data_IF_864060688622
#
_entry.id   IF_864060688622
#
_cell.length_a   1.000
_cell.length_b   1.000
_cell.length_c   1.000
_cell.angle_alpha   90.00
_cell.angle_beta   90.00
_cell.angle_gamma   90.00
#
_symmetry.space_group_name_H-M   'P 1'
#
loop_
_entity.id
_entity.type
_entity.pdbx_description
1 polymer ?
#
# COMPACT_ATOMS: atom_id res chain seq x y z
N UNK A 1 -38.17 -28.50 6.83
CA UNK A 1 -37.98 -27.84 6.01
C UNK A 1 -37.30 -26.40 6.92
N UNK A 2 -36.02 -26.42 6.49
CA UNK A 2 -34.94 -25.35 7.19
C UNK A 2 -35.00 -24.54 6.14
N UNK A 3 -35.33 -22.99 5.33
CA UNK A 3 -35.15 -22.08 4.30
C UNK A 3 -33.62 -21.83 4.85
N UNK A 4 -32.37 -22.10 4.18
CA UNK A 4 -31.01 -21.40 4.17
C UNK A 4 -31.35 -19.95 3.34
N UNK A 5 -31.40 -18.62 4.49
CA UNK A 5 -30.75 -17.80 3.93
C UNK A 5 -29.22 -17.35 2.95
N UNK A 6 -29.04 -17.07 2.08
CA UNK A 6 -28.21 -16.93 1.24
C UNK A 6 -27.74 -15.64 1.30
N UNK A 7 -26.69 -14.98 2.42
CA UNK A 7 -26.40 -13.39 2.22
C UNK A 7 -25.34 -13.05 0.77
N UNK A 8 -25.53 -12.44 0.09
CA UNK A 8 -25.67 -12.00 -0.44
C UNK A 8 -23.41 -11.12 -0.10
N UNK A 9 -22.95 -11.86 -0.34
CA UNK A 9 -21.88 -10.69 0.25
C UNK A 9 -20.46 -10.80 -1.26
N UNK A 10 -20.87 -10.47 -2.10
CA UNK A 10 -20.03 -10.49 -3.61
C UNK A 10 -19.64 -9.18 -4.14
N UNK A 11 -20.56 -8.06 -3.75
CA UNK A 11 -19.89 -6.83 -4.49
C UNK A 11 -19.04 -5.90 -3.40
N UNK A 12 -18.25 -6.35 -2.21
CA UNK A 12 -17.21 -5.47 -1.68
C UNK A 12 -16.07 -6.13 -2.36
N UNK A 13 -15.81 -7.64 -2.49
CA UNK A 13 -14.45 -8.15 -3.05
C UNK A 13 -14.13 -7.54 -4.40
N UNK A 14 -15.28 -7.37 -5.20
CA UNK A 14 -15.05 -7.00 -6.84
C UNK A 14 -13.95 -5.49 -6.73
N UNK A 15 -14.31 -4.62 -6.21
CA UNK A 15 -13.80 -2.98 -5.73
C UNK A 15 -12.14 -3.40 -5.20
N UNK A 16 -11.86 -4.40 -4.29
CA UNK A 16 -10.09 -4.11 -3.71
C UNK A 16 -9.44 -4.99 -4.87
N UNK A 17 -9.80 -5.68 -5.44
CA UNK A 17 -9.33 -6.71 -6.72
C UNK A 17 -9.15 -5.54 -7.91
N UNK A 18 -9.99 -4.66 -8.34
CA UNK A 18 -9.92 -3.57 -9.22
C UNK A 18 -9.03 -2.41 -8.78
N UNK A 19 -8.74 -2.02 -7.45
CA UNK A 19 -7.88 -1.47 -6.99
C UNK A 19 -6.81 -1.84 -7.16
N UNK A 20 -6.40 -3.30 -6.55
CA UNK A 20 -4.86 -3.44 -6.71
C UNK A 20 -4.73 -3.67 -8.27
N UNK A 21 -5.49 -4.29 -9.25
CA UNK A 21 -5.24 -4.20 -10.37
C UNK A 21 -4.89 -3.04 -10.82
N UNK A 22 -5.51 -2.21 -10.87
CA UNK A 22 -5.57 -0.59 -11.18
C UNK A 22 -4.29 -0.31 -11.12
N UNK A 23 -3.66 -0.34 -9.67
CA UNK A 23 -2.63 0.14 -9.25
C UNK A 23 -1.22 -0.71 -9.93
N UNK A 24 -1.31 -1.22 -10.51
CA UNK A 24 -0.68 -2.32 -11.10
C UNK A 24 -0.30 -2.00 -12.33
N UNK A 25 -1.11 -1.09 -13.50
CA UNK A 25 -1.32 -0.34 -14.73
C UNK A 25 -0.63 0.86 -14.48
N UNK A 26 -0.16 1.58 -13.34
CA UNK A 26 0.24 2.92 -13.41
C UNK A 26 1.42 3.15 -14.51
N UNK A 27 0.97 4.02 -15.23
CA UNK A 27 2.25 4.79 -15.90
C UNK A 27 2.95 5.44 -15.07
N UNK A 28 4.39 5.06 -15.76
CA UNK A 28 5.42 5.31 -15.19
C UNK A 28 5.65 7.13 -15.23
N UNK A 29 5.36 7.74 -14.00
CA UNK A 29 5.21 9.21 -13.72
C UNK A 29 6.31 9.74 -14.84
N UNK A 30 6.64 10.80 -15.24
CA UNK A 30 7.43 11.36 -16.24
C UNK A 30 8.41 12.48 -15.48
N UNK A 31 9.54 11.40 -15.07
CA UNK A 31 10.97 12.63 -14.19
C UNK A 31 10.65 13.84 -14.67
N UNK A 32 9.99 14.72 -13.84
CA UNK A 32 10.22 16.13 -13.85
C UNK A 32 11.47 16.37 -12.92
N UNK A 33 12.04 16.38 -13.54
CA UNK A 33 13.45 17.45 -13.16
C UNK A 33 13.44 18.56 -12.86
N UNK A 34 13.02 18.81 -11.76
CA UNK A 34 13.65 20.04 -11.17
C UNK A 34 12.98 20.48 -9.77
N UNK A 35 13.46 20.73 -8.56
CA UNK A 35 13.50 20.55 -7.32
C UNK A 35 14.77 20.60 -5.86
N UNK A 36 15.47 21.65 -6.10
CA UNK A 36 16.24 21.41 -4.68
C UNK A 36 15.30 21.26 -3.76
N UNK A 37 15.31 19.76 -2.71
CA UNK A 37 15.76 19.43 -1.70
C UNK A 37 15.67 17.57 -1.68
N UNK A 38 16.62 17.43 -1.69
CA UNK A 38 17.24 15.77 -1.30
C UNK A 38 17.96 15.54 -0.24
N UNK A 39 16.77 15.65 0.70
CA UNK A 39 17.14 14.91 1.78
C UNK A 39 18.51 13.92 1.48
N UNK A 40 19.63 13.74 1.29
CA UNK A 40 20.12 12.42 1.24
C UNK A 40 19.63 11.14 1.53
N UNK A 41 19.18 10.60 0.71
CA UNK A 41 18.26 8.87 1.47
C UNK A 41 19.92 8.12 1.91
N UNK A 42 20.63 8.63 2.86
CA UNK A 42 21.72 7.90 3.17
C UNK A 42 21.54 5.82 2.69
N UNK A 43 22.29 5.89 1.99
CA UNK A 43 21.75 4.57 1.84
C UNK A 43 23.01 3.24 1.74
N UNK A 44 22.44 2.72 2.41
CA UNK A 44 23.33 1.80 3.19
C UNK A 44 24.26 1.01 2.62
N UNK A 45 25.96 1.34 3.10
CA UNK A 45 26.50 0.44 2.61
C UNK A 45 26.93 -0.86 2.51
N UNK A 46 27.20 -1.76 1.53
CA UNK A 46 27.43 -3.09 1.74
C UNK A 46 28.23 -3.42 2.41
N UNK A 47 28.10 -4.82 3.33
CA UNK A 47 29.19 -5.47 4.29
C UNK A 47 30.58 -6.11 3.63
N UNK A 48 31.46 -5.63 4.03
CA UNK A 48 32.50 -5.52 3.65
C UNK A 48 33.14 -7.41 4.08
N UNK A 49 32.55 -7.23 5.22
CA UNK A 49 32.65 -8.41 6.87
C UNK A 49 31.34 -9.30 6.90
N UNK A 50 31.96 -10.69 7.08
CA UNK A 50 30.53 -11.56 7.82
C UNK A 50 29.94 -10.76 8.97
N UNK A 51 30.98 -9.94 9.76
CA UNK A 51 30.43 -9.30 11.26
C UNK A 51 29.29 -7.87 10.73
N UNK A 52 29.50 -7.20 9.43
CA UNK A 52 29.04 -6.23 9.62
C UNK A 52 27.57 -6.08 8.64
N UNK A 53 27.26 -7.84 8.33
CA UNK A 53 26.31 -7.92 8.16
C UNK A 53 25.12 -8.09 9.83
N UNK A 54 25.52 -8.54 10.58
CA UNK A 54 25.12 -8.64 12.19
C UNK A 54 24.67 -9.73 12.11
N UNK A 55 25.10 -10.26 11.47
CA UNK A 55 23.82 -12.06 11.64
C UNK A 55 25.29 -12.76 11.76
N UNK A 56 24.87 -13.82 12.73
CA UNK A 56 25.84 -14.85 12.84
C UNK A 56 26.43 -15.88 11.50
N UNK A 57 27.72 -16.21 11.93
CA UNK A 57 28.53 -16.80 10.28
C UNK A 57 27.23 -18.23 9.91
N UNK A 58 26.52 -19.15 11.87
CA UNK A 58 26.46 -20.34 11.90
C UNK A 58 24.51 -19.56 10.48
N UNK A 59 24.44 -18.78 11.21
CA UNK A 59 23.20 -18.54 10.58
C UNK A 59 22.88 -18.28 8.61
N UNK A 60 24.16 -17.92 8.57
CA UNK A 60 24.19 -17.62 7.41
C UNK A 60 24.49 -18.54 6.38
N UNK A 61 25.43 -19.55 7.30
CA UNK A 61 25.68 -20.72 6.56
C UNK A 61 24.37 -21.81 6.23
N UNK A 62 23.55 -21.39 7.11
CA UNK A 62 22.20 -22.11 7.41
C UNK A 62 21.74 -21.73 6.07
N UNK A 63 21.25 -20.71 5.85
CA UNK A 63 20.29 -19.91 5.28
C UNK A 63 21.25 -20.49 3.16
N UNK A 64 22.36 -20.11 3.70
CA UNK A 64 23.18 -20.54 2.14
C UNK A 64 22.59 -22.36 1.75
N UNK A 65 23.38 -23.24 2.86
CA UNK A 65 22.65 -24.14 2.60
C UNK A 65 21.28 -24.53 2.37
N UNK A 66 20.45 -23.79 2.90
CA UNK A 66 18.84 -23.79 2.22
C UNK A 66 18.36 -23.15 0.58
N UNK A 67 19.43 -22.05 0.52
CA UNK A 67 19.25 -22.08 -0.96
C UNK A 67 19.75 -22.72 -1.64
N UNK A 68 20.64 -23.68 -1.94
CA UNK A 68 21.51 -24.65 -2.55
C UNK A 68 20.11 -26.03 -2.85
N UNK A 69 19.07 -26.26 -1.28
CA UNK A 69 18.19 -27.29 -1.38
C UNK A 69 17.47 -26.58 -2.39
N UNK A 70 16.92 -25.35 -3.14
CA UNK A 70 16.20 -25.25 -4.10
C UNK A 70 17.11 -24.77 -5.57
N UNK A 71 17.95 -24.73 -5.63
CA UNK A 71 18.78 -24.66 -6.61
C UNK A 71 20.20 -25.96 -6.52
N UNK A 72 20.06 -26.55 -7.21
CA UNK A 72 20.83 -27.93 -7.48
C UNK A 72 22.32 -27.41 -7.54
N UNK A 73 22.97 -26.57 -8.43
CA UNK A 73 23.88 -26.37 -8.58
C UNK A 73 24.49 -24.96 -9.08
N UNK A 74 24.66 -23.87 -8.17
CA UNK A 74 24.66 -22.82 -7.92
C UNK A 74 26.15 -22.74 -8.11
N UNK A 75 26.16 -21.48 -8.84
CA UNK A 75 27.32 -20.81 -8.96
C UNK A 75 28.01 -19.61 -7.70
N UNK A 76 29.08 -18.81 -6.92
CA UNK A 76 29.15 -17.94 -6.38
C UNK A 76 28.73 -17.12 -6.74
N UNK A 77 28.31 -16.98 -7.68
CA UNK A 77 27.81 -15.29 -8.26
C UNK A 77 26.19 -15.81 -8.06
N UNK A 78 25.45 -16.89 -8.33
CA UNK A 78 24.53 -16.95 -8.14
C UNK A 78 24.00 -16.79 -7.24
N UNK A 79 24.65 -17.59 -6.12
CA UNK A 79 24.22 -17.30 -4.44
C UNK A 79 24.33 -16.22 -4.14
N UNK A 80 25.63 -14.97 -4.34
CA UNK A 80 25.45 -14.13 -3.72
C UNK A 80 24.33 -13.13 -4.35
N UNK A 81 23.81 -13.17 -5.55
CA UNK A 81 23.08 -12.96 -6.39
C UNK A 81 21.48 -12.94 -5.28
N UNK A 82 21.14 -14.30 -4.89
CA UNK A 82 19.69 -14.75 -4.30
C UNK A 82 20.04 -13.88 -2.50
N UNK A 83 21.28 -14.28 -2.32
CA UNK A 83 21.48 -13.86 -1.18
C UNK A 83 21.65 -12.28 -0.75
N UNK A 84 21.59 -11.59 -1.53
CA UNK A 84 22.20 -10.18 -1.87
C UNK A 84 23.34 -9.98 -0.76
N UNK A 85 24.11 -10.86 -0.80
CA UNK A 85 25.38 -10.47 -0.71
C UNK A 85 26.65 -10.26 -1.67
N UNK A 86 27.56 -9.28 -0.72
CA UNK A 86 28.89 -9.46 -1.94
C UNK A 86 29.81 -11.05 -2.15
N UNK A 87 30.08 -10.75 -3.21
CA UNK A 87 30.91 -12.17 -3.73
C UNK A 87 31.53 -12.94 -2.78
N UNK A 88 32.68 -11.61 -2.54
CA UNK A 88 34.08 -12.28 -1.06
C UNK A 88 33.43 -13.10 0.11
N UNK A 89 31.69 -12.41 0.32
CA UNK A 89 31.64 -13.13 1.79
C UNK A 89 30.93 -14.14 1.55
N UNK A 90 30.26 -14.21 0.49
CA UNK A 90 30.00 -16.02 -0.33
C UNK A 90 31.10 -16.70 -0.26
N UNK A 91 31.96 -16.39 -1.04
CA UNK A 91 32.91 -17.20 -1.25
C UNK A 91 33.88 -17.94 -0.01
N UNK A 92 33.66 -16.49 0.98
CA UNK A 92 34.62 -16.91 2.54
C UNK A 92 33.21 -17.98 2.88
N UNK A 93 31.82 -18.16 3.10
CA UNK A 93 30.84 -19.07 3.61
C UNK A 93 31.27 -20.37 2.54
N UNK A 94 31.19 -20.51 1.07
CA UNK A 94 31.42 -21.22 0.55
C UNK A 94 32.92 -22.56 1.24
N UNK A 95 33.61 -21.43 1.48
CA UNK A 95 34.86 -21.69 1.93
C UNK A 95 34.95 -23.13 3.22
N UNK A 96 33.97 -22.36 4.19
CA UNK A 96 33.33 -23.29 5.25
C UNK A 96 32.56 -24.66 5.21
N UNK A 97 32.34 -24.19 4.30
CA UNK A 97 31.40 -25.54 3.63
C UNK A 97 31.68 -26.38 3.25
N UNK A 98 32.73 -26.35 2.25
CA UNK A 98 33.49 -27.05 1.80
C UNK A 98 34.73 -27.67 2.87
N UNK A 99 35.15 -27.28 4.08
CA UNK A 99 36.19 -27.17 4.89
C UNK A 99 34.87 -28.12 5.74
N UNK A 100 33.94 -28.49 6.06
CA UNK A 100 33.03 -29.00 6.76
C UNK A 100 32.99 -29.97 6.02
N UNK A 101 32.83 -30.28 4.70
CA UNK A 101 32.40 -31.17 3.57
C UNK A 101 31.17 -31.60 3.39
N UNK A 102 30.38 -30.38 3.66
CA UNK A 102 28.70 -29.85 3.10
C UNK A 102 28.53 -29.52 1.81
N UNK A 103 29.66 -29.21 1.62
CA UNK A 103 29.23 -28.79 -0.26
C UNK A 103 30.14 -29.29 -0.77
N UNK A 104 30.46 -29.82 -2.68
CA UNK A 104 31.35 -29.93 -3.58
C UNK A 104 31.68 -29.61 -4.58
N UNK A 105 32.71 -29.52 -5.39
CA UNK A 105 32.73 -28.73 -6.26
C UNK A 105 32.06 -29.49 -7.52
N UNK A 106 31.77 -29.69 -8.31
CA UNK A 106 30.71 -30.70 -9.36
C UNK A 106 31.06 -30.06 -10.98
N UNK A 107 32.26 -29.27 -11.01
CA UNK A 107 32.24 -28.79 -12.63
C UNK A 107 32.93 -27.10 -12.46
N UNK A 108 34.23 -27.09 -13.14
CA UNK A 108 34.71 -25.63 -12.91
C UNK A 108 34.92 -25.10 -14.65
N UNK A 109 34.63 -24.53 -15.41
CA UNK A 109 35.12 -23.66 -16.68
C UNK A 109 36.76 -23.35 -16.76
N UNK A 110 37.05 -23.37 -17.71
CA UNK A 110 38.44 -23.06 -18.30
C UNK A 110 39.04 -22.26 -17.30
N UNK A 111 40.52 -22.84 -17.18
CA UNK A 111 41.59 -22.63 -16.26
C UNK A 111 41.58 -20.81 -15.87
N UNK A 112 41.28 -20.63 -14.70
CA UNK A 112 41.75 -19.34 -13.82
C UNK A 112 40.19 -18.39 -13.70
N UNK A 113 39.33 -18.45 -13.56
CA UNK A 113 38.13 -18.07 -13.49
C UNK A 113 37.24 -18.69 -11.96
N UNK A 114 37.43 -18.30 -11.20
CA UNK A 114 36.79 -18.53 -9.66
C UNK A 114 35.32 -18.93 -9.75
N UNK A 115 35.12 -17.51 -10.34
CA UNK A 115 33.46 -17.12 -10.59
C UNK A 115 32.29 -18.56 -11.73
N UNK A 116 33.40 -19.28 -12.02
CA UNK A 116 32.76 -20.63 -12.85
C UNK A 116 32.61 -21.65 -12.07
N UNK A 117 32.54 -22.08 -11.22
CA UNK A 117 32.49 -22.90 -10.69
C UNK A 117 31.11 -23.12 -9.84
N UNK A 118 30.56 -24.63 -10.63
CA UNK A 118 29.44 -24.77 -10.01
C UNK A 118 29.75 -25.93 -8.29
N UNK A 119 28.53 -25.52 -7.63
CA UNK A 119 28.81 -26.29 -6.56
C UNK A 119 27.81 -27.27 -5.87
N UNK A 120 27.68 -28.48 -5.65
CA UNK A 120 26.58 -29.15 -4.77
C UNK A 120 26.83 -29.50 -3.59
N UNK A 121 25.70 -29.65 -2.27
CA UNK A 121 25.72 -30.32 -1.47
C UNK A 121 25.92 -31.55 -1.84
N UNK A 122 26.61 -32.23 -0.78
CA UNK A 122 26.92 -33.65 -0.20
C UNK A 122 25.80 -34.03 0.51
N UNK A 123 25.81 -35.19 0.90
CA UNK A 123 25.09 -36.09 1.48
C UNK A 123 25.06 -35.22 3.37
N UNK A 124 25.68 -35.03 3.69
CA UNK A 124 26.33 -34.01 4.80
C UNK A 124 25.51 -32.75 5.00
N UNK A 125 25.81 -32.36 3.54
CA UNK A 125 25.02 -30.88 3.40
C UNK A 125 23.61 -30.93 3.20
N UNK A 126 23.11 -32.01 2.57
CA UNK A 126 21.33 -31.79 2.42
C UNK A 126 20.63 -31.81 3.83
N UNK A 127 21.25 -33.52 4.44
CA UNK A 127 20.92 -33.48 5.73
C UNK A 127 20.93 -32.17 6.52
N UNK A 128 21.92 -31.22 6.74
CA UNK A 128 21.71 -29.87 7.60
C UNK A 128 20.86 -29.31 7.10
N UNK A 129 20.45 -29.05 5.69
CA UNK A 129 20.06 -28.09 4.68
C UNK A 129 18.04 -28.48 5.19
N UNK A 130 17.83 -29.78 5.18
CA UNK A 130 17.03 -29.92 6.06
C UNK A 130 16.32 -29.85 6.91
N UNK A 131 17.36 -29.84 8.12
CA UNK A 131 17.53 -29.51 9.39
C UNK A 131 16.91 -28.17 9.54
N UNK A 132 17.61 -27.35 8.63
CA UNK A 132 17.87 -25.60 8.84
C UNK A 132 16.09 -25.73 8.01
N UNK A 133 15.50 -26.56 7.09
CA UNK A 133 14.01 -25.99 6.48
C UNK A 133 12.85 -26.62 7.27
N UNK A 134 13.47 -27.44 8.04
CA UNK A 134 12.78 -27.92 9.18
C UNK A 134 12.29 -26.49 10.35
N UNK A 135 13.49 -25.59 10.82
CA UNK A 135 13.09 -24.25 11.46
C UNK A 135 12.74 -23.56 10.70
N UNK A 136 12.88 -23.25 9.57
CA UNK A 136 12.44 -22.08 8.90
C UNK A 136 12.54 -22.58 7.39
N UNK A 137 11.52 -22.33 6.43
CA UNK A 137 11.76 -22.55 4.68
C UNK A 137 12.24 -21.35 4.33
N UNK A 138 12.46 -20.32 5.45
CA UNK A 138 12.90 -18.72 4.16
C UNK A 138 14.72 -19.13 3.70
N UNK A 139 14.26 -18.83 2.46
CA UNK A 139 15.54 -19.31 1.38
C UNK A 139 15.37 -17.99 0.69
N UNK A 140 16.53 -16.97 0.65
CA UNK A 140 15.93 -15.93 -0.47
C UNK A 140 17.67 -14.77 0.55
N UNK A 141 17.05 -13.56 0.08
CA UNK A 141 18.31 -12.58 0.94
C UNK A 141 18.51 -12.70 2.32
N UNK A 142 19.89 -12.16 2.70
CA UNK A 142 20.47 -12.26 4.09
C UNK A 142 19.53 -11.33 4.46
N UNK A 143 18.40 -11.41 5.69
CA UNK A 143 17.92 -10.51 6.40
C UNK A 143 18.88 -9.10 7.05
N UNK A 144 18.18 -8.58 7.11
CA UNK A 144 19.04 -7.28 8.24
C UNK A 144 18.75 -7.20 9.58
N UNK A 145 19.47 -7.03 10.53
CA UNK A 145 19.18 -7.28 12.33
C UNK A 145 18.29 -6.09 12.55
N UNK A 146 17.11 -6.00 13.55
CA UNK A 146 16.45 -5.30 13.77
C UNK A 146 17.22 -3.71 14.28
N UNK A 147 18.60 -3.99 14.55
CA UNK A 147 19.18 -2.78 15.09
C UNK A 147 19.70 -2.09 13.66
N UNK A 148 19.95 -2.73 12.46
CA UNK A 148 19.89 -2.01 11.20
C UNK A 148 18.81 -1.33 10.80
N UNK A 149 17.55 -2.09 11.09
CA UNK A 149 16.32 -1.76 10.61
C UNK A 149 16.40 -0.25 11.29
N UNK A 150 16.60 0.14 12.85
CA UNK A 150 16.16 0.90 13.27
C UNK A 150 16.82 1.61 13.03
N UNK A 151 18.51 1.84 12.88
CA UNK A 151 19.14 2.79 12.42
C UNK A 151 18.87 3.54 10.96
N UNK A 152 18.34 2.87 10.10
CA UNK A 152 18.08 3.44 8.71
C UNK A 152 16.79 4.03 8.52
N UNK A 153 15.51 3.08 9.24
CA UNK A 153 14.10 3.68 9.05
C UNK A 153 14.25 4.94 10.54
N UNK A 154 14.49 4.18 11.90
CA UNK A 154 13.99 5.08 13.03
C UNK A 154 15.37 6.17 13.09
N UNK A 155 16.19 6.10 12.85
CA UNK A 155 17.33 7.37 13.06
C UNK A 155 16.93 9.01 12.97
N UNK A 156 17.73 9.76 13.63
CA UNK A 156 17.39 10.82 13.62
C UNK A 156 17.28 11.74 12.25
N UNK A 157 18.32 11.55 11.52
CA UNK A 157 18.29 11.50 9.90
C UNK A 157 17.33 11.60 9.19
N UNK A 158 16.56 10.25 9.49
CA UNK A 158 14.78 9.63 8.93
C UNK A 158 13.87 10.74 9.04
N UNK A 159 14.07 11.56 8.32
CA UNK A 159 12.82 12.77 8.13
C UNK A 159 11.14 12.55 7.88
N UNK A 160 10.63 12.65 8.42
CA UNK A 160 9.08 11.82 8.44
C UNK A 160 8.89 12.47 7.50
N UNK A 161 8.41 12.58 5.72
CA UNK A 161 8.20 12.38 4.43
C UNK A 161 7.21 12.86 4.81
N UNK A 162 7.01 14.42 4.46
CA UNK A 162 5.70 15.60 3.97
C UNK A 162 5.41 15.53 2.09
N UNK A 163 4.23 15.52 1.80
CA UNK A 163 3.61 15.32 0.34
C UNK A 163 4.39 16.79 -0.09
N UNK A 164 5.08 16.83 -1.34
CA UNK A 164 5.11 18.36 -1.47
C UNK A 164 4.08 18.79 -2.50
N UNK A 165 3.58 20.46 -2.10
CA UNK A 165 2.87 21.16 -3.03
C UNK A 165 2.39 20.61 -4.48
N UNK A 166 3.38 20.51 -5.48
CA UNK A 166 3.49 19.81 -6.77
C UNK A 166 2.63 18.69 -6.84
N UNK A 167 2.67 17.57 -6.06
CA UNK A 167 2.32 16.58 -5.62
C UNK A 167 0.65 16.87 -5.45
N UNK A 168 0.12 17.14 -4.79
CA UNK A 168 -1.10 17.93 -4.12
C UNK A 168 -1.86 18.26 -5.06
N UNK A 169 -1.55 19.27 -5.56
CA UNK A 169 -1.91 19.96 -6.61
C UNK A 169 -2.20 19.08 -7.64
N UNK A 170 -1.43 18.10 -8.45
CA UNK A 170 -1.60 17.33 -9.28
C UNK A 170 -2.46 16.31 -9.12
N UNK A 171 -2.34 15.71 -8.08
CA UNK A 171 -3.30 14.82 -7.58
C UNK A 171 -4.89 15.26 -7.15
N UNK A 172 -5.10 16.82 -6.89
CA UNK A 172 -6.32 17.15 -7.18
C UNK A 172 -6.66 18.06 -8.36
N UNK A 173 -6.23 17.77 -9.39
CA UNK A 173 -6.00 18.63 -10.51
C UNK A 173 -7.37 18.28 -11.23
N UNK A 174 -8.02 16.97 -11.13
CA UNK A 174 -9.07 16.27 -11.63
C UNK A 174 -10.08 16.23 -10.95
N UNK A 175 -9.98 16.90 -9.50
CA UNK A 175 -10.68 16.95 -8.51
C UNK A 175 -11.90 17.91 -8.57
N UNK A 176 -13.34 17.16 -8.03
CA UNK A 176 -14.33 18.70 -8.38
C UNK A 176 -14.70 18.75 -6.95
N UNK A 177 -13.78 19.71 -6.21
CA UNK A 177 -14.05 20.36 -5.23
C UNK A 177 -13.98 21.74 -5.02
N UNK A 178 -14.83 22.13 -3.79
CA UNK A 178 -14.79 23.67 -3.79
C UNK A 178 -13.37 24.01 -3.02
N UNK A 179 -13.05 25.78 -3.30
CA UNK A 179 -11.48 26.03 -3.15
C UNK A 179 -11.60 26.01 -1.13
N UNK A 180 -12.46 25.77 -0.69
CA UNK A 180 -11.92 25.80 0.84
C UNK A 180 -11.36 24.53 1.31
N UNK A 181 -12.47 23.80 0.74
CA UNK A 181 -12.29 22.30 1.23
C UNK A 181 -10.89 21.99 0.45
N UNK A 182 -10.82 22.00 -0.77
CA UNK A 182 -9.11 21.73 -1.62
C UNK A 182 -7.87 22.60 -0.64
N UNK A 183 -7.84 23.98 -0.06
CA UNK A 183 -7.17 24.70 0.73
C UNK A 183 -6.95 24.15 2.04
N UNK A 184 -8.12 23.53 2.69
CA UNK A 184 -7.64 22.97 3.91
C UNK A 184 -7.42 21.38 3.65
N UNK A 185 -7.28 20.22 2.62
CA UNK A 185 -6.62 19.53 2.54
C UNK A 185 -5.27 19.44 1.85
N UNK A 186 -5.29 20.27 1.48
CA UNK A 186 -3.78 21.05 0.64
C UNK A 186 -2.58 21.10 2.46
N UNK A 187 -3.05 21.33 3.12
CA UNK A 187 -2.29 22.33 4.29
C UNK A 187 -2.69 20.87 5.06
N UNK A 188 -3.56 19.96 5.22
CA UNK A 188 -3.36 19.20 6.23
C UNK A 188 -2.95 18.16 5.95
N UNK A 189 -2.92 17.36 4.16
CA UNK A 189 -1.61 16.67 4.02
C UNK A 189 -0.50 16.84 3.66
N UNK A 190 -0.01 18.22 3.54
CA UNK A 190 1.54 18.79 3.29
C UNK A 190 1.78 18.76 4.71
N UNK A 191 1.01 18.77 5.76
CA UNK A 191 1.49 18.45 7.04
C UNK A 191 2.51 17.14 7.47
N UNK A 192 2.12 16.02 6.55
CA UNK A 192 2.72 14.86 6.71
C UNK A 192 1.53 13.87 8.21
N UNK A 193 0.98 14.58 8.81
CA UNK A 193 0.36 14.26 9.78
C UNK A 193 -0.88 13.45 9.40
N UNK A 194 -1.73 12.79 10.11
CA UNK A 194 -3.31 12.04 10.04
C UNK A 194 -4.58 12.65 9.99
N UNK A 195 -4.75 12.17 8.87
CA UNK A 195 -6.12 13.13 8.34
C UNK A 195 -7.10 12.01 8.27
N UNK A 196 -8.54 12.68 8.65
CA UNK A 196 -9.90 11.91 8.63
C UNK A 196 -10.79 12.57 8.05
N UNK A 197 -11.43 12.09 6.99
CA UNK A 197 -12.31 12.68 5.41
C UNK A 197 -13.82 11.98 6.29
N UNK A 198 -14.88 12.99 6.39
CA UNK A 198 -16.56 11.85 6.66
C UNK A 198 -17.16 13.09 5.92
N UNK A 199 -18.25 11.93 6.37
CA UNK A 199 -19.57 12.79 5.48
C UNK A 199 -19.89 11.66 4.87
N UNK A 200 -21.41 11.78 4.54
CA UNK A 200 -22.30 11.21 3.63
C UNK A 200 -21.46 10.38 2.31
N UNK A 201 -22.58 9.40 2.12
CA UNK A 201 -21.66 8.32 1.48
C UNK A 201 -21.64 8.75 -0.20
N UNK A 202 -21.34 8.65 -0.52
CA UNK A 202 -20.77 8.63 -2.55
C UNK A 202 -20.16 10.00 -2.71
N UNK A 203 -19.43 10.87 -1.70
CA UNK A 203 -19.04 12.54 -1.87
C UNK A 203 -17.79 12.45 -2.47
N UNK A 204 -16.96 10.99 -2.90
CA UNK A 204 -15.85 11.17 -3.69
C UNK A 204 -14.56 11.20 -2.06
N UNK A 205 -15.29 10.73 -0.71
CA UNK A 205 -13.62 10.36 0.67
C UNK A 205 -12.67 9.41 -0.50
N UNK A 206 -13.36 8.35 -0.40
CA UNK A 206 -12.41 7.37 -1.04
C UNK A 206 -11.78 7.80 -2.41
N UNK A 207 -12.03 8.37 -3.32
CA UNK A 207 -11.48 9.06 -4.38
C UNK A 207 -10.56 9.90 -4.42
N UNK A 208 -10.50 10.89 -3.19
CA UNK A 208 -9.73 11.90 -3.31
C UNK A 208 -8.34 11.40 -2.46
N UNK A 209 -8.72 10.45 -1.62
CA UNK A 209 -7.42 9.42 -1.12
C UNK A 209 -7.22 8.87 -1.63
N UNK A 210 -7.67 8.03 -2.75
CA UNK A 210 -6.89 7.47 -4.17
C UNK A 210 -5.98 8.46 -4.94
N UNK A 211 -6.91 9.55 -5.52
CA UNK A 211 -5.87 10.31 -6.74
C UNK A 211 -4.41 10.29 -5.34
N UNK A 212 -4.65 10.86 -4.89
CA UNK A 212 -3.38 11.40 -3.48
C UNK A 212 -2.53 10.43 -3.30
N UNK A 213 -2.93 8.65 -3.32
CA UNK A 213 -1.87 8.07 -3.58
C UNK A 213 -1.18 7.88 -4.66
N UNK A 214 -2.59 7.75 -5.83
CA UNK A 214 -1.52 7.45 -7.35
C UNK A 214 -0.48 9.01 -8.03
N UNK A 215 -0.19 9.96 -6.95
CA UNK A 215 -0.01 10.73 -7.43
C UNK A 215 1.15 11.09 -6.36
N UNK A 216 1.83 9.95 -5.26
CA UNK A 216 3.09 9.60 -4.27
C UNK A 216 4.03 9.71 -4.85
N UNK A 217 4.78 10.69 -4.80
CA UNK A 217 6.51 10.57 -5.07
C UNK A 217 7.48 10.24 -4.42
N UNK A 218 8.51 9.97 -5.20
CA UNK A 218 10.05 10.11 -4.13
C UNK A 218 10.34 8.09 -3.92
N UNK A 219 11.32 8.11 -3.84
CA UNK A 219 11.59 6.48 -3.03
C UNK A 219 11.71 6.75 -1.49
N UNK A 220 11.57 5.18 -0.84
CA UNK A 220 11.85 4.64 0.36
C UNK A 220 12.68 3.42 -0.03
N UNK A 221 13.44 3.31 0.89
CA UNK A 221 14.05 2.33 1.68
C UNK A 221 13.46 0.99 2.48
N UNK A 222 13.53 -0.20 2.09
CA UNK A 222 13.13 -1.22 2.92
C UNK A 222 13.63 -2.27 3.00
N UNK A 223 13.84 -3.62 4.02
CA UNK A 223 14.90 -4.71 3.71
C UNK A 223 13.71 -5.53 3.13
N UNK A 224 14.79 -6.48 2.43
CA UNK A 224 14.36 -7.67 2.03
C UNK A 224 13.35 -8.46 3.03
N UNK A 225 14.18 -8.89 4.48
CA UNK A 225 13.37 -9.08 5.46
C UNK A 225 14.08 -8.83 6.73
N UNK A 226 14.09 -8.54 7.46
CA UNK A 226 14.22 -8.27 8.95
C UNK A 226 14.33 -9.67 10.26
N UNK A 227 15.68 -9.61 10.62
CA UNK A 227 16.29 -10.68 11.58
C UNK A 227 16.23 -10.40 13.27
N UNK A 228 15.07 -11.09 13.86
CA UNK A 228 15.13 -10.37 15.39
C UNK A 228 15.01 -11.83 16.40
N UNK A 229 14.97 -11.70 17.16
CA UNK A 229 15.25 -13.09 18.09
C UNK A 229 15.20 -14.27 17.19
N UNK A 230 16.53 -14.77 16.23
CA UNK A 230 15.81 -15.80 15.57
C UNK A 230 15.39 -16.29 14.83
N UNK A 231 14.02 -15.01 14.66
CA UNK A 231 13.05 -15.41 13.70
C UNK A 231 13.35 -14.35 12.77
N UNK A 232 12.53 -14.88 11.41
CA UNK A 232 12.65 -14.04 10.11
C UNK A 232 11.52 -13.29 9.70
N UNK A 233 11.34 -11.90 9.19
CA UNK A 233 10.05 -11.00 9.24
C UNK A 233 10.35 -10.53 7.69
N UNK A 234 9.54 -11.34 7.18
CA UNK A 234 9.79 -10.70 5.71
C UNK A 234 8.52 -9.09 5.50
N UNK A 235 9.82 -8.24 4.65
CA UNK A 235 9.12 -6.70 4.61
C UNK A 235 8.87 -6.80 3.00
N UNK A 236 9.64 -7.19 2.11
CA UNK A 236 9.34 -6.35 0.85
C UNK A 236 8.35 -7.80 0.21
N UNK A 237 7.20 -6.94 -0.48
CA UNK A 237 6.32 -7.96 -0.99
C UNK A 237 5.82 -7.22 -2.38
N UNK A 238 6.46 -7.76 -3.37
CA UNK A 238 6.32 -7.74 -4.62
C UNK A 238 4.11 -7.34 -4.90
N UNK A 239 3.72 -7.70 -4.00
CA UNK A 239 1.90 -7.68 -4.53
C UNK A 239 1.86 -5.87 -3.81
N UNK A 240 2.80 -5.49 -3.08
CA UNK A 240 2.25 -4.14 -2.22
C UNK A 240 3.42 -3.01 -2.91
N UNK A 241 4.59 -3.98 -3.08
CA UNK A 241 5.60 -2.49 -3.13
C UNK A 241 6.34 -2.79 -4.63
N UNK A 242 6.16 -1.83 -5.37
CA UNK A 242 7.34 -1.77 -6.60
C UNK A 242 8.41 -0.99 -6.57
N UNK A 243 9.42 -1.76 -6.77
CA UNK A 243 10.36 -2.12 -6.94
C UNK A 243 11.14 -1.19 -7.73
N UNK A 244 11.91 0.01 -7.80
CA UNK A 244 12.41 0.63 -8.71
C UNK A 244 13.89 -0.07 -8.82
N UNK A 245 14.09 0.00 -10.59
CA UNK A 245 14.98 -0.22 -11.23
C UNK A 245 16.70 0.82 -11.21
N UNK A 246 17.44 -0.12 -11.26
CA UNK A 246 18.84 0.41 -11.23
C UNK A 246 19.76 0.88 -9.21
N UNK A 247 20.90 0.41 -9.42
CA UNK A 247 21.73 0.85 -8.42
C UNK A 247 21.55 2.42 -7.86
N UNK A 248 21.63 2.76 -6.52
CA UNK A 248 21.98 4.01 -6.96
C UNK A 248 23.10 4.79 -7.00
N UNK A 249 23.56 5.61 -7.96
CA UNK A 249 25.24 5.99 -8.12
C UNK A 249 25.52 6.80 -7.15
N UNK A 250 26.85 6.63 -6.14
CA UNK A 250 27.46 7.08 -6.07
C UNK A 250 27.33 8.64 -6.56
N UNK A 251 26.91 10.18 -5.60
CA UNK A 251 27.31 10.90 -6.03
C UNK A 251 28.83 11.62 -6.70
N UNK A 252 30.11 11.15 -6.10
CA UNK A 252 31.40 11.18 -6.48
C UNK A 252 31.92 9.98 -7.48
N UNK A 253 31.99 10.42 -8.68
CA UNK A 253 32.46 10.08 -9.60
C UNK A 253 34.16 9.95 -9.33
N UNK A 254 34.62 8.65 -9.41
CA UNK A 254 35.54 8.20 -9.42
C UNK A 254 36.07 6.94 -8.62
N UNK A 255 34.94 5.85 -8.62
CA UNK A 255 34.94 4.61 -8.06
C UNK A 255 34.65 3.29 -9.28
N UNK A 256 36.04 2.49 -9.05
CA UNK A 256 35.79 1.43 -9.66
C UNK A 256 34.71 0.72 -9.13
N UNK A 257 33.96 0.28 -10.01
CA UNK A 257 32.43 -0.72 -9.39
C UNK A 257 33.10 -1.88 -8.84
N UNK A 258 33.52 -2.06 -7.95
CA UNK A 258 34.15 -3.12 -6.89
C UNK A 258 33.44 -3.54 -5.69
N UNK A 259 33.98 -2.22 -4.31
CA UNK A 259 33.50 -2.59 -3.18
C UNK A 259 33.23 -1.53 -2.11
N UNK A 260 32.40 -0.60 -2.58
CA UNK A 260 31.59 0.54 -2.11
C UNK A 260 30.27 0.63 -2.61
N UNK A 261 29.39 -0.53 -2.52
CA UNK A 261 28.55 -0.42 -3.51
C UNK A 261 26.80 -0.72 -3.03
N UNK A 262 26.24 -0.24 -2.75
CA UNK A 262 24.60 -0.48 -2.26
C UNK A 262 24.55 -2.05 -1.33
N UNK A 263 24.00 -1.44 -0.16
CA UNK A 263 23.66 -2.71 0.35
C UNK A 263 22.31 -3.58 -0.09
N UNK A 264 22.50 -4.86 -0.92
CA UNK A 264 21.26 -5.32 -2.04
C UNK A 264 20.46 -5.62 -0.75
N UNK A 265 20.78 -6.32 0.65
CA UNK A 265 19.89 -6.92 1.07
C UNK A 265 18.27 -5.59 1.49
N UNK A 266 18.41 -4.52 1.15
CA UNK A 266 17.74 -3.57 0.61
C UNK A 266 17.65 -3.11 -0.40
N UNK A 267 16.32 -3.02 -0.70
CA UNK A 267 15.31 -2.66 -1.84
C UNK A 267 14.90 -1.42 -2.03
N UNK A 268 15.44 -0.80 -2.91
CA UNK A 268 14.50 0.83 -3.53
C UNK A 268 13.06 0.47 -3.65
N UNK A 269 12.39 1.33 -3.36
CA UNK A 269 10.78 1.01 -3.83
C UNK A 269 10.37 2.41 -4.45
N UNK A 270 9.43 2.56 -4.78
CA UNK A 270 8.38 3.38 -5.00
C UNK A 270 8.18 3.84 -3.67
N UNK A 271 7.57 5.09 -3.42
CA UNK A 271 6.61 5.38 -2.31
C UNK A 271 5.60 4.65 -1.62
N UNK A 272 5.13 3.91 -0.99
CA UNK A 272 4.23 3.09 -1.14
C UNK A 272 2.94 3.68 -0.70
N UNK A 273 2.11 3.50 -1.24
CA UNK A 273 0.53 3.89 -0.89
C UNK A 273 -0.32 2.73 -0.61
N UNK A 274 -1.05 2.34 0.36
CA UNK A 274 -1.85 0.98 0.94
C UNK A 274 -3.37 1.71 1.04
N UNK A 275 -4.14 1.06 0.76
CA UNK A 275 -5.63 1.01 1.09
C UNK A 275 -6.56 0.05 1.65
N UNK A 276 -6.25 0.03 2.84
CA UNK A 276 -7.46 -1.25 3.51
C UNK A 276 -8.39 -0.82 3.98
N UNK A 277 -10.06 -1.78 3.89
CA UNK A 277 -10.91 -1.37 4.00
C UNK A 277 -11.92 -2.56 4.89
N UNK A 278 -12.81 -3.04 5.11
CA UNK A 278 -13.80 -3.91 5.52
C UNK A 278 -12.87 -5.22 6.09
N UNK A 279 -11.61 -5.55 5.27
CA UNK A 279 -11.16 -6.36 5.77
C UNK A 279 -10.04 -6.71 7.08
N UNK A 280 -9.82 -5.38 6.93
CA UNK A 280 -8.93 -4.92 8.09
C UNK A 280 -9.85 -5.45 9.93
N UNK A 281 -8.55 -6.66 10.19
CA UNK A 281 -8.95 -7.15 11.52
C UNK A 281 -7.56 -6.93 12.64
N UNK A 282 -7.96 -7.35 13.56
CA UNK A 282 -6.66 -7.12 14.63
C UNK A 282 -5.51 -7.81 14.38
N UNK A 283 -5.71 -9.16 13.80
CA UNK A 283 -4.97 -10.24 13.78
C UNK A 283 -3.75 -9.63 12.24
N UNK A 284 -4.76 -8.73 11.63
CA UNK A 284 -3.90 -8.03 10.34
C UNK A 284 -2.78 -7.08 10.61
N UNK A 285 -2.68 -6.49 12.22
CA UNK A 285 -2.51 -5.20 12.52
C UNK A 285 -1.18 -6.30 13.30
N UNK A 286 -0.76 -7.39 13.43
CA UNK A 286 -0.01 -8.08 13.82
C UNK A 286 1.18 -9.14 13.14
N UNK A 287 1.94 -9.68 13.59
CA UNK A 287 2.84 -9.94 12.23
C UNK A 287 2.74 -11.33 12.00
N UNK A 288 2.25 -11.70 10.83
CA UNK A 288 1.42 -12.65 9.95
C UNK A 288 2.22 -13.95 10.61
N UNK A 289 2.21 -14.71 11.14
CA UNK A 289 3.04 -15.93 10.82
C UNK A 289 2.43 -17.39 10.43
N UNK A 290 3.49 -18.02 9.56
CA UNK A 290 3.04 -18.87 8.39
C UNK A 290 3.72 -20.33 8.93
N UNK A 291 2.75 -20.99 9.33
CA UNK A 291 3.06 -22.66 10.32
C UNK A 291 3.96 -23.34 8.82
N UNK A 292 3.98 -23.41 7.70
CA UNK A 292 4.28 -23.90 6.18
C UNK A 292 5.48 -23.77 6.37
N UNK A 293 5.88 -22.19 5.79
CA UNK A 293 6.61 -21.71 5.75
C UNK A 293 7.52 -21.32 7.11
N UNK A 294 7.34 -21.33 8.30
CA UNK A 294 7.98 -21.07 9.43
C UNK A 294 8.71 -20.03 9.53
N UNK A 295 8.25 -18.71 9.04
CA UNK A 295 9.03 -17.10 9.12
C UNK A 295 7.30 -16.52 9.04
N UNK A 296 7.78 -15.12 9.47
CA UNK A 296 6.39 -14.27 9.94
C UNK A 296 6.35 -13.11 8.16
N UNK A 297 5.31 -12.52 8.62
CA UNK A 297 5.35 -11.71 6.98
C UNK A 297 4.69 -10.58 7.73
N UNK A 298 5.67 -9.09 7.36
CA UNK A 298 5.07 -8.02 7.93
C UNK A 298 3.39 -7.62 7.81
N UNK A 299 2.41 -6.85 8.64
CA UNK A 299 1.44 -6.65 8.70
C UNK A 299 1.69 -5.31 7.25
N UNK A 300 0.20 -4.68 7.39
CA UNK A 300 0.32 -4.17 5.73
C UNK A 300 0.70 -2.59 6.27
N UNK A 301 0.55 -2.02 7.46
CA UNK A 301 0.83 -0.73 7.93
C UNK A 301 2.40 -0.62 8.31
N UNK A 302 3.29 -1.93 8.54
CA UNK A 302 4.57 -2.04 8.41
C UNK A 302 5.40 -1.61 7.04
N UNK A 303 4.56 -2.50 5.94
CA UNK A 303 4.24 -2.64 4.56
C UNK A 303 4.38 -1.32 4.34
N UNK A 304 3.39 -0.17 4.50
CA UNK A 304 3.34 1.29 4.25
C UNK A 304 4.96 1.83 4.40
N UNK A 305 5.85 1.10 5.13
CA UNK A 305 6.62 2.19 5.69
C UNK A 305 7.30 3.42 4.95
N UNK A 306 7.15 4.36 5.64
CA UNK A 306 7.66 5.76 4.67
C UNK A 306 7.27 5.81 3.54
N UNK A 307 5.62 5.55 3.86
CA UNK A 307 4.12 5.96 2.70
C UNK A 307 3.10 6.30 3.79
N UNK A 308 2.26 5.87 3.01
CA UNK A 308 0.81 5.84 3.24
C UNK A 308 0.16 4.93 3.24
N UNK A 309 -0.94 5.10 4.24
CA UNK A 309 -1.87 4.02 4.43
C UNK A 309 -3.18 4.50 4.62
N UNK A 310 -4.29 4.36 3.86
CA UNK A 310 -5.87 4.65 3.95
C UNK A 310 -6.50 3.51 4.65
N UNK A 311 -7.30 3.93 5.71
CA UNK A 311 -8.13 3.25 6.36
C UNK A 311 -9.25 3.55 5.98
N UNK A 312 -10.29 3.11 4.61
CA UNK A 312 -11.14 3.70 4.21
C UNK A 312 -12.34 2.66 4.69
N UNK A 313 -13.79 3.30 4.80
CA UNK A 313 -14.95 2.89 5.49
C UNK A 313 -14.67 2.75 7.01
N UNK A 314 -13.45 3.84 7.64
CA UNK A 314 -13.43 3.29 8.80
C UNK A 314 -14.95 3.48 9.83
N UNK A 315 -14.84 2.01 10.86
CA UNK A 315 -16.04 2.36 11.24
C UNK A 315 -16.85 0.70 11.09
N UNK A 316 -16.53 0.62 9.86
CA UNK A 316 -16.89 -1.19 8.94
C UNK A 316 -16.02 -2.00 9.08
N UNK A 317 -14.87 -1.80 9.65
CA UNK A 317 -13.35 -2.96 9.54
C UNK A 317 -14.47 -3.79 10.60
N UNK A 318 -13.76 -5.40 11.02
CA UNK A 318 -13.94 -6.49 11.39
C UNK A 318 -13.10 -6.20 12.70
N UNK A 319 -12.29 -4.83 13.12
CA UNK A 319 -11.64 -4.60 14.24
C UNK A 319 -12.81 -3.50 14.60
N UNK A 320 -13.33 -3.60 16.08
CA UNK A 320 -13.74 -1.81 16.17
C UNK A 320 -13.02 -0.55 16.22
N UNK A 321 -13.30 0.71 15.73
CA UNK A 321 -12.57 1.69 15.74
C UNK A 321 -11.84 2.20 17.30
N UNK A 322 -12.50 1.51 17.97
CA UNK A 322 -11.66 1.99 18.96
C UNK A 322 -10.63 1.04 19.71
N UNK A 323 -11.02 -0.47 19.00
CA UNK A 323 -9.58 -1.35 19.38
C UNK A 323 -8.93 -1.18 18.51
N UNK A 324 -8.72 -0.38 16.92
CA UNK A 324 -7.95 -0.02 16.06
C UNK A 324 -7.22 1.23 16.69
N UNK A 325 -7.97 2.14 17.21
CA UNK A 325 -7.45 3.54 17.36
C UNK A 325 -6.22 3.19 19.05
N UNK A 326 -6.70 2.33 19.51
CA UNK A 326 -5.97 1.74 21.25
C UNK A 326 -5.02 1.29 20.50
N UNK A 327 -4.92 0.04 19.31
CA UNK A 327 -3.97 -0.16 19.03
C UNK A 327 -3.08 0.52 18.48
N UNK A 328 -3.23 1.67 18.13
CA UNK A 328 -2.04 2.65 17.16
C UNK A 328 -1.90 3.85 18.03
N UNK A 329 -2.12 4.00 19.36
CA UNK A 329 -2.13 5.27 20.01
C UNK A 329 -0.89 5.98 20.35
N UNK A 330 -0.07 4.48 20.26
CA UNK A 330 1.56 4.53 21.05
C UNK A 330 2.21 4.59 19.98
N UNK A 331 1.96 4.01 18.45
CA UNK A 331 2.62 4.41 17.05
C UNK A 331 2.33 5.38 16.70
N UNK A 332 0.90 6.60 16.76
CA UNK A 332 1.07 7.43 16.50
C UNK A 332 1.54 8.57 17.51
N UNK A 333 1.57 8.42 19.09
CA UNK A 333 2.23 9.03 19.87
C UNK A 333 3.97 9.19 19.55
N UNK A 334 4.27 8.27 19.75
CA UNK A 334 5.60 8.12 19.89
C UNK A 334 6.67 7.49 18.23
N UNK A 335 5.69 7.53 17.52
CA UNK A 335 6.28 6.90 15.87
C UNK A 335 7.25 5.68 16.05
N UNK A 336 6.64 4.71 17.08
CA UNK A 336 7.30 3.82 17.16
C UNK A 336 6.05 2.49 17.29
N UNK A 337 5.88 1.28 17.05
CA UNK A 337 5.01 0.17 17.33
C UNK A 337 5.66 -1.24 17.78
N UNK A 338 4.72 -1.66 18.66
CA UNK A 338 5.00 -2.78 19.68
C UNK A 338 4.60 -3.82 18.54
N UNK A 339 5.23 -5.41 17.90
CA UNK A 339 4.95 -6.09 17.44
C UNK A 339 5.05 -7.67 17.99
N UNK A 340 4.11 -8.26 18.40
CA UNK A 340 4.82 -9.63 18.82
C UNK A 340 4.80 -11.21 18.15
N UNK A 341 6.03 -11.40 18.52
CA UNK A 341 6.49 -12.87 18.44
C UNK A 341 5.89 -13.93 19.23
N UNK A 342 5.00 -15.32 18.10
CA UNK A 342 4.93 -15.92 19.25
C UNK A 342 5.56 -16.66 20.19
N UNK A 343 6.91 -16.29 20.13
CA UNK A 343 8.00 -16.86 21.02
C UNK A 343 7.74 -16.28 22.46
N UNK A 344 6.43 -15.11 22.56
CA UNK A 344 6.55 -14.31 23.23
C UNK A 344 7.31 -12.37 23.39
N UNK A 345 8.53 -12.83 22.35
CA UNK A 345 8.98 -11.75 22.41
C UNK A 345 8.49 -10.57 21.93
N UNK A 346 8.31 -9.31 21.99
CA UNK A 346 7.99 -8.09 21.14
C UNK A 346 9.07 -7.31 20.50
N UNK A 347 8.78 -7.02 19.56
CA UNK A 347 9.91 -6.56 18.61
C UNK A 347 9.22 -4.97 18.35
N UNK A 348 10.15 -3.66 19.18
CA UNK A 348 9.74 -2.08 18.87
C UNK A 348 10.31 -1.52 17.58
N UNK A 349 9.36 -1.41 16.82
CA UNK A 349 9.98 -0.94 15.31
C UNK A 349 9.27 0.59 15.25
N UNK A 350 10.30 1.71 14.42
CA UNK A 350 9.65 2.49 13.87
C UNK A 350 8.20 2.20 13.04
N UNK A 351 7.44 3.56 12.86
CA UNK A 351 5.88 3.99 12.30
C UNK A 351 6.45 5.04 12.30
N UNK A 352 6.70 5.06 10.69
CA UNK A 352 7.03 6.37 10.15
C UNK A 352 6.40 6.00 8.85
N UNK A 353 4.43 6.51 8.76
CA UNK A 353 3.66 6.22 8.24
C UNK A 353 2.75 7.16 8.42
N UNK A 354 2.38 8.07 7.40
CA UNK A 354 0.83 8.92 7.48
C UNK A 354 -0.15 8.16 7.08
N UNK A 355 -1.39 7.99 8.08
CA UNK A 355 -2.56 6.87 8.55
C UNK A 355 -3.66 8.13 7.52
N UNK A 356 -4.15 8.34 6.92
CA UNK A 356 -5.41 8.91 6.28
C UNK A 356 -6.63 8.01 6.52
N UNK A 357 -8.04 8.38 6.76
CA UNK A 357 -9.29 7.61 7.17
C UNK A 357 -10.39 8.37 6.50
N UNK A 358 -11.02 7.55 6.03
CA UNK A 358 -12.15 7.69 4.89
C UNK A 358 -13.22 7.18 5.93
N UNK A 359 -15.07 7.94 6.21
CA UNK A 359 -15.95 7.45 7.13
C UNK A 359 -16.86 8.19 6.44
N UNK A 360 -18.49 7.20 6.77
CA UNK A 360 -19.32 7.87 6.95
C UNK A 360 -19.93 8.16 8.01
N UNK A 361 -19.48 7.83 9.01
CA UNK A 361 -19.91 8.73 10.32
C UNK A 361 -19.46 9.77 10.98
N UNK A 362 -19.65 10.31 11.61
CA UNK A 362 -19.51 11.34 12.43
C UNK A 362 -17.96 11.24 13.24
N UNK A 363 -17.18 11.72 13.27
CA UNK A 363 -15.89 11.56 14.51
C UNK A 363 -16.11 11.17 15.46
N UNK A 364 -17.15 12.26 16.26
CA UNK A 364 -17.47 11.70 17.88
C UNK A 364 -18.51 10.40 18.24
N UNK A 365 -18.80 9.58 17.16
CA UNK A 365 -19.51 8.66 16.82
C UNK A 365 -18.75 7.27 16.74
N UNK A 366 -17.51 7.53 16.20
CA UNK A 366 -16.80 6.47 15.93
C UNK A 366 -15.21 6.21 17.55
N UNK A 367 -15.21 7.55 18.14
CA UNK A 367 -14.27 7.42 19.36
C UNK A 367 -14.32 8.57 20.47
N UNK A 368 -13.98 8.48 21.51
CA UNK A 368 -14.15 9.56 22.14
C UNK A 368 -12.65 10.54 22.22
N UNK A 369 -12.88 11.64 22.51
CA UNK A 369 -12.16 13.34 22.15
C UNK A 369 -10.57 12.72 22.31
N UNK A 370 -10.48 11.75 23.61
CA UNK A 370 -9.35 11.38 24.19
C UNK A 370 -8.08 10.47 22.75
N UNK A 371 -9.05 9.89 21.92
CA UNK A 371 -8.44 9.50 20.16
C UNK A 371 -8.78 9.85 19.36
N UNK A 372 -9.62 10.94 19.43
CA UNK A 372 -9.53 11.89 18.14
C UNK A 372 -8.62 12.79 17.80
N UNK A 373 -8.29 13.39 19.07
CA UNK A 373 -6.81 14.20 19.31
C UNK A 373 -5.68 13.99 18.42
N UNK A 374 -5.42 12.43 18.53
CA UNK A 374 -4.52 11.96 17.38
C UNK A 374 -4.31 11.93 15.96
N UNK A 375 -5.89 12.26 15.54
CA UNK A 375 -5.96 12.54 14.27
C UNK A 375 -6.67 14.25 14.15
N UNK A 376 -5.34 15.05 14.23
CA UNK A 376 -5.57 16.28 14.29
C UNK A 376 -6.36 17.29 13.18
N UNK A 377 -6.20 16.58 12.14
CA UNK A 377 -7.33 17.01 10.54
C UNK A 377 -8.38 16.10 10.86
N UNK A 378 -9.08 17.01 10.31
CA UNK A 378 -10.57 16.08 10.27
C UNK A 378 -11.65 17.33 9.03
N UNK A 379 -11.74 16.64 8.06
CA UNK A 379 -12.57 17.25 6.93
C UNK A 379 -13.83 16.80 6.72
N UNK A 380 -15.03 17.70 6.80
CA UNK A 380 -16.14 17.40 6.52
C UNK A 380 -16.48 17.04 5.07
N UNK A 381 -17.27 16.38 4.15
CA UNK A 381 -17.09 16.04 2.91
C UNK A 381 -18.73 16.51 2.20
N UNK A 382 -18.92 17.58 2.01
CA UNK A 382 -20.72 17.82 2.21
C UNK A 382 -21.01 16.90 0.84
N UNK A 383 -22.34 16.53 0.66
CA UNK A 383 -22.96 16.68 -0.81
C UNK A 383 -22.36 17.67 -1.66
N UNK A 384 -22.59 17.47 -2.91
CA UNK A 384 -22.38 18.17 -4.03
C UNK A 384 -23.69 19.63 -4.25
N UNK A 385 -23.36 20.65 -4.76
CA UNK A 385 -24.13 21.64 -4.89
C UNK A 385 -24.54 21.42 -6.58
N UNK A 386 -25.46 22.01 -7.02
CA UNK A 386 -26.34 21.29 -8.14
C UNK A 386 -25.39 21.97 -9.26
N UNK A 387 -23.87 23.02 -9.03
CA UNK A 387 -23.13 23.51 -10.04
C UNK A 387 -21.71 22.42 -10.17
N UNK A 388 -21.46 22.38 -8.62
CA UNK A 388 -20.31 21.04 -8.49
C UNK A 388 -20.56 19.72 -9.14
N UNK A 389 -22.23 19.35 -8.97
CA UNK A 389 -22.65 18.22 -8.96
C UNK A 389 -22.73 18.67 -11.07
N UNK A 390 -23.35 19.16 -11.69
CA UNK A 390 -23.03 19.64 -13.03
C UNK A 390 -21.54 19.17 -14.04
N UNK A 391 -20.63 19.97 -12.84
CA UNK A 391 -19.44 19.34 -13.36
C UNK A 391 -18.54 18.09 -13.02
N UNK A 392 -19.65 17.34 -12.13
CA UNK A 392 -19.31 16.06 -12.02
C UNK A 392 -19.67 15.42 -13.15
N UNK A 393 -20.88 15.77 -13.48
CA UNK A 393 -21.51 15.25 -14.35
C UNK A 393 -20.69 15.08 -16.29
N UNK A 394 -20.41 16.63 -16.32
CA UNK A 394 -19.58 16.60 -17.11
C UNK A 394 -18.55 15.91 -17.39
N UNK A 395 -17.50 15.93 -16.81
CA UNK A 395 -16.67 14.63 -16.45
C UNK A 395 -16.73 13.10 -16.67
N UNK A 396 -17.84 13.03 -15.70
CA UNK A 396 -18.64 11.34 -16.14
C UNK A 396 -18.86 10.99 -17.49
N UNK A 397 -19.68 11.67 -18.15
CA UNK A 397 -19.84 11.88 -19.59
C UNK A 397 -18.67 11.77 -20.64
N UNK A 398 -17.76 12.96 -20.05
CA UNK A 398 -16.70 12.92 -21.06
C UNK A 398 -15.26 11.83 -20.97
N UNK A 399 -15.51 11.34 -20.10
CA UNK A 399 -14.80 10.24 -19.90
C UNK A 399 -15.79 8.74 -20.59
N UNK A 400 -16.89 8.59 -21.36
CA UNK A 400 -17.59 8.00 -22.05
C UNK A 400 -17.22 8.50 -23.12
N UNK A 401 -16.68 9.17 -24.03
CA UNK A 401 -16.33 10.14 -25.34
C UNK A 401 -17.89 10.83 -25.68
N UNK A 402 -19.24 10.84 -24.64
CA UNK A 402 -19.91 11.85 -25.10
C UNK A 402 -19.65 13.46 -25.20
N UNK A 403 -20.79 13.93 -25.94
CA UNK A 403 -20.10 15.30 -26.05
C UNK A 403 -21.94 15.90 -25.88
N UNK A 404 -21.95 16.63 -24.24
CA UNK A 404 -23.37 17.34 -24.33
C UNK A 404 -23.48 18.64 -23.59
N UNK A 405 -24.11 18.90 -23.65
CA UNK A 405 -24.16 20.66 -23.62
C UNK A 405 -24.72 21.20 -22.29
N UNK A 406 -23.52 22.34 -21.78
CA UNK A 406 -24.05 22.95 -20.72
C UNK A 406 -25.06 22.79 -20.12
N UNK A 407 -25.69 23.47 -20.67
CA UNK A 407 -27.58 23.45 -20.21
C UNK A 407 -28.28 22.23 -20.10
N UNK A 408 -28.18 21.21 -20.31
CA UNK A 408 -29.09 19.87 -20.38
C UNK A 408 -28.32 19.60 -19.11
N UNK A 409 -26.81 19.55 -19.04
CA UNK A 409 -26.01 18.89 -17.38
C UNK A 409 -26.98 19.44 -16.57
N UNK A 410 -26.70 21.16 -16.42
CA UNK A 410 -27.19 21.74 -15.85
C UNK A 410 -29.02 21.55 -15.18
N UNK A 411 -29.46 21.04 -16.27
CA UNK A 411 -31.17 20.77 -16.46
C UNK A 411 -31.25 19.39 -15.48
N UNK A 412 -30.44 18.64 -16.05
CA UNK A 412 -30.33 17.26 -15.13
C UNK A 412 -29.83 17.07 -13.71
N UNK A 413 -28.55 18.26 -13.15
CA UNK A 413 -28.17 18.60 -11.98
C UNK A 413 -29.50 18.91 -11.14
N UNK A 414 -30.29 20.15 -11.75
CA UNK A 414 -31.31 20.99 -10.47
C UNK A 414 -32.82 19.63 -10.48
N UNK A 415 -32.90 18.75 -11.36
CA UNK A 415 -33.53 18.03 -11.57
C UNK A 415 -33.26 17.08 -10.13
N UNK A 416 -31.94 16.63 -10.53
CA UNK A 416 -31.68 15.77 -9.40
C UNK A 416 -31.08 16.04 -8.29
N UNK A 417 -31.06 17.61 -7.92
CA UNK A 417 -30.56 18.02 -6.19
C UNK A 417 -32.49 17.84 -6.06
N UNK A 418 -33.28 17.88 -6.86
CA UNK A 418 -34.96 18.28 -6.25
C UNK A 418 -35.69 16.75 -6.30
N UNK A 419 -35.24 15.56 -7.13
CA UNK A 419 -35.28 14.67 -6.70
C UNK A 419 -34.70 13.82 -5.89
N UNK A 420 -33.13 14.11 -5.41
CA UNK A 420 -32.53 13.36 -3.89
C UNK A 420 -32.97 14.49 -2.94
N UNK A 421 -33.83 15.15 -2.91
CA UNK A 421 -33.97 15.94 -1.79
C UNK A 421 -32.54 16.50 -1.17
N UNK A 422 -31.87 17.38 -2.31
CA UNK A 422 -29.91 17.55 -2.00
C UNK A 422 -28.96 16.86 -1.93
N UNK A 423 -29.02 15.69 -1.77
CA UNK A 423 -28.40 14.46 -1.80
C UNK A 423 -27.66 14.42 -3.30
N UNK A 424 -26.51 14.91 -3.22
CA UNK A 424 -26.03 15.21 -4.71
C UNK A 424 -24.69 14.53 -4.32
N UNK A 425 -24.41 13.26 -4.87
CA UNK A 425 -22.96 12.59 -5.00
C UNK A 425 -22.39 11.97 -5.98
N UNK A 426 -21.01 12.16 -6.09
CA UNK A 426 -20.46 11.70 -7.12
C UNK A 426 -21.14 10.41 -7.51
N UNK A 427 -21.34 9.22 -6.79
CA UNK A 427 -21.60 8.11 -6.98
C UNK A 427 -23.17 8.36 -7.81
N UNK A 428 -23.85 8.84 -7.48
CA UNK A 428 -25.09 8.94 -7.99
C UNK A 428 -24.63 9.62 -9.63
N UNK A 429 -24.25 10.50 -9.57
CA UNK A 429 -23.65 10.70 -11.01
C UNK A 429 -23.37 9.33 -12.05
N UNK A 430 -22.10 8.69 -11.50
CA UNK A 430 -21.91 7.64 -12.39
C UNK A 430 -22.70 6.75 -12.34
N UNK A 431 -23.78 6.37 -11.75
CA UNK A 431 -24.76 5.71 -11.29
C UNK A 431 -25.61 5.51 -12.59
N UNK A 432 -26.26 6.73 -12.35
CA UNK A 432 -27.02 7.02 -13.40
C UNK A 432 -26.87 7.81 -14.48
N UNK A 433 -25.61 7.54 -14.82
CA UNK A 433 -25.38 8.00 -16.33
C UNK A 433 -24.84 6.65 -16.73
N UNK A 434 -24.22 5.41 -16.37
CA UNK A 434 -24.24 4.14 -16.74
C UNK A 434 -25.58 3.71 -16.47
N UNK A 435 -26.81 3.65 -15.89
CA UNK A 435 -27.77 3.32 -16.49
C UNK A 435 -28.63 3.81 -17.58
N UNK A 436 -28.41 5.32 -17.72
CA UNK A 436 -29.08 5.97 -19.38
C UNK A 436 -28.37 5.35 -20.08
N UNK A 437 -27.08 4.78 -20.11
CA UNK A 437 -26.14 4.16 -20.84
C UNK A 437 -27.19 2.72 -21.24
N UNK A 438 -27.54 2.01 -20.66
CA UNK A 438 -27.68 0.48 -20.35
C UNK A 438 -29.22 0.66 -21.25
N UNK A 439 -29.97 1.79 -20.63
CA UNK A 439 -31.28 2.20 -21.44
C UNK A 439 -31.05 2.36 -22.93
N UNK A 440 -30.41 3.21 -22.76
CA UNK A 440 -30.19 3.74 -24.76
C UNK A 440 -29.86 2.25 -25.15
N UNK A 441 -28.11 1.23 -24.83
CA UNK A 441 -28.57 0.60 -25.68
C UNK A 441 -29.39 -0.71 -25.54
N UNK A 442 -29.97 -1.01 -24.33
CA UNK A 442 -31.70 -1.98 -24.89
C UNK A 442 -32.23 -1.65 -25.54
N UNK A 443 -32.88 -0.22 -25.74
CA UNK A 443 -33.61 0.37 -26.85
C UNK A 443 -32.84 0.20 -28.49
N UNK A 444 -31.79 0.09 -28.54
CA UNK A 444 -30.69 0.13 -29.47
C UNK A 444 -31.21 1.66 -30.15
N UNK A 445 -31.26 2.43 -29.49
CA UNK A 445 -30.81 3.95 -29.56
C UNK A 445 -29.25 4.67 -29.02
N UNK A 446 -29.27 5.70 -29.55
CA UNK A 446 -27.92 7.05 -29.14
C UNK A 446 -28.28 7.11 -27.67
N UNK A 447 -27.54 7.71 -26.94
CA UNK A 447 -27.46 8.18 -25.29
C UNK A 447 -28.19 9.52 -25.75
N UNK A 448 -29.46 9.79 -25.33
CA UNK A 448 -29.74 11.03 -25.15
C UNK A 448 -29.90 11.65 -23.36
N UNK A 449 -29.05 12.73 -23.24
CA UNK A 449 -28.65 13.28 -22.10
C UNK A 449 -29.88 14.15 -21.89
N UNK A 450 -30.58 13.70 -21.31
CA UNK A 450 -31.74 15.12 -20.95
C UNK A 450 -32.81 14.74 -19.61
N UNK A 451 -33.16 15.56 -18.81
CA UNK A 451 -34.25 15.26 -18.05
C UNK A 451 -34.81 13.96 -17.80
N UNK A 452 -35.63 13.57 -18.88
CA UNK A 452 -36.63 12.21 -19.12
C UNK A 452 -36.06 11.05 -19.03
N UNK A 453 -34.89 11.16 -19.49
CA UNK A 453 -33.88 9.97 -19.48
C UNK A 453 -33.22 9.60 -17.85
N UNK A 454 -32.80 10.66 -16.91
CA UNK A 454 -32.34 10.50 -16.19
C UNK A 454 -33.42 10.42 -15.49
N UNK A 455 -35.03 11.06 -15.54
CA UNK A 455 -36.10 10.21 -14.63
C UNK A 455 -36.43 9.13 -14.50
N UNK A 456 -36.16 8.10 -15.61
CA UNK A 456 -36.26 6.91 -15.59
C UNK A 456 -35.17 6.19 -15.17
N UNK A 457 -34.20 6.93 -15.20
CA UNK A 457 -32.96 6.24 -14.57
C UNK A 457 -32.77 6.39 -12.76
N UNK A 458 -33.25 7.49 -12.14
CA UNK A 458 -33.35 7.57 -11.38
C UNK A 458 -34.52 6.90 -10.39
N UNK A 459 -35.25 6.31 -10.97
CA UNK A 459 -36.78 5.47 -10.87
C UNK A 459 -36.31 3.95 -10.86
N UNK A 460 -35.42 3.91 -11.67
CA UNK A 460 -34.42 2.69 -11.61
C UNK A 460 -33.57 2.03 -10.15
N UNK A 461 -33.03 3.41 -10.20
CA UNK A 461 -31.79 3.16 -9.40
C UNK A 461 -32.60 3.22 -7.77
N UNK A 462 -33.67 4.02 -7.79
CA UNK A 462 -34.29 3.90 -6.35
C UNK A 462 -35.26 3.53 -6.08
N UNK A 463 -35.86 2.27 -7.00
CA UNK A 463 -36.87 2.02 -6.94
C UNK A 463 -38.47 2.06 -7.06
N UNK A 464 -38.36 3.36 -6.64
CA UNK A 464 -39.28 3.95 -7.30
C UNK A 464 -40.54 3.34 -8.38
N UNK A 465 -41.77 3.29 -8.31
CA UNK A 465 -42.77 2.68 -8.95
C UNK A 465 -42.80 3.57 -10.05
N UNK A 466 -43.50 2.82 -11.39
CA UNK A 466 -44.33 3.70 -12.43
C UNK A 466 -45.10 4.23 -11.79
N UNK A 467 -45.18 5.34 -12.31
CA UNK A 467 -46.76 5.79 -11.84
C UNK A 467 -46.49 7.06 -10.62
N UNK A 468 -45.72 6.72 -9.82
CA UNK A 468 -45.37 7.64 -8.52
C UNK A 468 -44.53 8.80 -8.99
N UNK A 469 -44.81 9.90 -8.51
CA UNK A 469 -43.86 11.01 -8.51
C UNK A 469 -42.87 11.17 -8.12
N UNK A 470 -41.76 11.39 -8.40
CA UNK A 470 -40.42 11.44 -8.15
C UNK A 470 -40.14 12.39 -7.36
N UNK A 471 -40.48 12.08 -6.14
CA UNK A 471 -40.40 13.44 -4.91
C UNK A 471 -39.21 12.34 -3.70
N UNK A 472 -37.95 13.77 -3.83
CA UNK A 472 -37.54 13.44 -2.19
C UNK A 472 -38.62 12.76 -1.20
N UNK A 473 -38.03 11.79 -0.17
CA UNK A 473 -39.04 11.92 1.03
C UNK A 473 -38.58 13.11 1.79
N UNK A 474 -39.71 13.58 2.57
CA UNK A 474 -39.67 14.76 3.27
C UNK A 474 -38.72 14.35 4.23
N UNK A 475 -38.23 15.08 4.96
CA UNK A 475 -36.97 15.06 5.95
C UNK A 475 -37.65 13.95 7.39
N UNK A 476 -37.71 13.08 7.59
CA UNK A 476 -38.13 12.78 8.80
C UNK A 476 -37.81 13.99 10.01
N UNK A 477 -39.22 14.26 10.48
CA UNK A 477 -38.40 15.48 11.53
C UNK A 477 -37.93 14.38 12.81
N UNK A 478 -36.78 14.97 12.75
CA UNK A 478 -36.04 14.42 14.05
C UNK A 478 -36.78 14.60 15.47
N UNK A 479 -37.66 13.66 15.69
CA UNK A 479 -38.24 13.84 17.10
C UNK A 479 -36.96 13.81 18.43
N UNK A 480 -37.03 15.09 18.79
CA UNK A 480 -36.10 15.17 19.99
C UNK A 480 -36.19 14.00 20.91
#
# INVERSE_FOLDING_TARGET
MVTENRDDGTETQQDSGALASFLKNREPAKETGNGNSRSATKYPKSPTTLQETGLSTSFLLELMLKVFHYVETPTAEHLARVMCLPNRLVGDLLDVLKGDRAVEIIGGGTYGVSSAYRFRLTEKGEARAGQALERSRYAGAAPVTLEQYERIVGGADAEQWRPTMPVIHEAFKELVLDDETIDFLERALHSGRSLMLYGPSGNGKTHVLTEFILHLDGEVLIPTSIYAYGQIIRMFDPMVHERLEGEPRPESGNGYAGEEGFDRRWVRIRRPGLIVGGELSEESLELGYDPITRFYQAPKHLKAQGGVLVVDDFGRQKVSPTELLNRWIMALERGRDNLLLRTGESIDVPFRITILFSTNLVPTDLADSAYLRRIPYKAYMPPATPERFAHILRRVVQKRGLDVEAEAILDVARFLERASGGDLSGSLARDLVSIVADNAEHEGREIIFDVPSFKLAYRQFTGIPAGEPVVAPLPQATVQ
#
